data_IF_537593131888
#
_entry.id   IF_537593131888
#
_cell.length_a   1.000
_cell.length_b   1.000
_cell.length_c   1.000
_cell.angle_alpha   90.00
_cell.angle_beta   90.00
_cell.angle_gamma   90.00
#
_symmetry.space_group_name_H-M   'P 1'
#
loop_
_entity.id
_entity.type
_entity.pdbx_description
1 polymer ?
#
# COMPACT_ATOMS: atom_id res chain seq x y z
N UNK A 1 1.13 -4.29 -10.75
CA UNK A 1 -0.35 -3.49 -10.61
C UNK A 1 -1.76 -4.17 -10.56
N UNK A 2 -1.67 -5.69 -11.22
CA UNK A 2 -2.90 -5.98 -10.38
C UNK A 2 -3.26 -6.70 -8.91
N UNK A 3 -1.97 -6.85 -8.19
CA UNK A 3 -2.58 -7.04 -6.83
C UNK A 3 -3.14 -5.68 -6.47
N UNK A 4 -2.59 -4.26 -6.77
CA UNK A 4 -3.45 -3.66 -6.28
C UNK A 4 -5.07 -3.23 -6.99
N UNK A 5 -5.40 -3.54 -8.12
CA UNK A 5 -6.52 -3.52 -8.33
C UNK A 5 -7.32 -4.42 -7.71
N UNK A 6 -6.94 -6.02 -7.38
CA UNK A 6 -7.53 -7.12 -6.67
C UNK A 6 -7.60 -6.98 -5.33
N UNK A 7 -6.84 -5.87 -4.97
CA UNK A 7 -7.14 -5.65 -3.32
C UNK A 7 -8.51 -4.41 -3.31
N UNK A 8 -8.38 -3.70 -4.14
CA UNK A 8 -9.70 -2.88 -4.14
C UNK A 8 -10.54 -3.11 -4.63
N UNK A 9 -10.85 -4.37 -5.27
CA UNK A 9 -11.92 -5.24 -5.62
C UNK A 9 -12.47 -6.10 -4.59
N UNK A 10 -11.47 -6.47 -3.65
CA UNK A 10 -11.91 -7.25 -2.45
C UNK A 10 -12.60 -6.45 -1.42
N UNK A 11 -12.13 -5.15 -1.41
CA UNK A 11 -12.43 -4.11 -0.59
C UNK A 11 -13.90 -3.70 -1.12
N UNK A 12 -13.51 -3.28 -2.14
CA UNK A 12 -15.21 -2.34 -2.76
C UNK A 12 -16.14 -3.79 -2.65
N UNK A 13 -16.15 -5.11 -2.53
CA UNK A 13 -16.75 -6.29 -2.13
C UNK A 13 -17.16 -6.52 -0.78
N UNK A 14 -16.37 -5.75 0.31
CA UNK A 14 -16.14 -6.35 1.58
C UNK A 14 -17.62 -4.70 1.83
N UNK A 15 -17.17 -3.85 1.42
CA UNK A 15 -18.03 -2.31 1.47
C UNK A 15 -19.34 -2.40 0.51
N UNK A 16 -19.65 -4.15 0.39
CA UNK A 16 -21.02 -4.07 -0.19
C UNK A 16 -21.44 -3.04 -1.44
N UNK A 17 -20.63 -2.50 -1.83
CA UNK A 17 -20.54 -2.07 -3.42
C UNK A 17 -21.03 -2.82 -4.41
N UNK A 18 -21.63 -2.05 -5.33
CA UNK A 18 -22.01 -3.74 -6.66
C UNK A 18 -21.13 -3.52 -7.51
N UNK A 19 -20.63 -4.90 -7.82
CA UNK A 19 -19.70 -5.28 -8.99
C UNK A 19 -19.41 -3.98 -9.94
N UNK A 20 -20.57 -3.47 -10.92
CA UNK A 20 -20.51 -2.86 -12.06
C UNK A 20 -19.77 -1.44 -11.12
N UNK A 21 -20.26 -0.84 -10.06
CA UNK A 21 -19.92 0.21 -9.79
C UNK A 21 -18.36 0.27 -9.00
N UNK A 22 -17.78 -0.75 -8.14
CA UNK A 22 -16.32 -1.03 -8.62
C UNK A 22 -15.50 -0.91 -10.03
N UNK A 23 -16.20 -1.96 -10.88
CA UNK A 23 -15.68 -1.82 -12.00
C UNK A 23 -15.32 -0.53 -12.46
N UNK A 24 -16.47 0.22 -12.72
CA UNK A 24 -16.19 1.48 -13.14
C UNK A 24 -15.31 2.51 -12.89
N UNK A 25 -15.36 1.99 -11.27
CA UNK A 25 -14.07 2.91 -10.32
C UNK A 25 -12.95 2.32 -10.66
N UNK A 26 -12.28 1.11 -11.13
CA UNK A 26 -11.15 0.42 -11.67
C UNK A 26 -10.72 1.23 -12.63
N UNK A 27 -11.57 1.00 -13.82
CA UNK A 27 -11.16 1.51 -15.08
C UNK A 27 -10.80 2.69 -15.18
N UNK A 28 -11.51 4.07 -14.09
CA UNK A 28 -11.38 5.02 -14.00
C UNK A 28 -9.51 5.27 -13.69
N UNK A 29 -8.84 4.69 -12.65
CA UNK A 29 -7.69 4.71 -11.73
C UNK A 29 -6.74 4.28 -12.40
N UNK A 30 -5.62 5.26 -12.43
CA UNK A 30 -4.19 5.81 -12.97
C UNK A 30 -3.46 5.69 -11.60
N UNK A 31 -2.82 4.34 -11.42
CA UNK A 31 -1.67 4.10 -10.14
C UNK A 31 -0.37 3.87 -10.38
N UNK A 32 0.24 5.34 -9.51
CA UNK A 32 1.43 5.55 -10.18
C UNK A 32 2.03 5.24 -8.57
N UNK A 33 2.80 4.35 -8.60
CA UNK A 33 3.85 3.65 -7.66
C UNK A 33 5.00 4.39 -7.59
N UNK A 34 5.23 5.05 -6.73
CA UNK A 34 6.75 5.99 -6.33
C UNK A 34 7.51 4.63 -5.04
N UNK A 35 8.42 4.45 -5.50
CA UNK A 35 9.58 3.49 -4.84
C UNK A 35 10.41 4.21 -4.41
N UNK A 36 10.09 4.70 -2.90
CA UNK A 36 11.42 5.22 -2.29
C UNK A 36 12.29 4.26 -1.51
N UNK A 37 13.68 4.65 -1.56
CA UNK A 37 14.64 3.37 -1.10
C UNK A 37 14.69 3.63 0.75
N UNK A 38 14.82 2.64 1.00
CA UNK A 38 14.55 2.60 2.85
C UNK A 38 16.06 3.33 2.86
N UNK A 39 16.11 4.27 3.62
CA UNK A 39 17.29 4.91 4.01
C UNK A 39 17.46 4.20 5.46
N UNK A 40 18.54 3.21 5.52
CA UNK A 40 19.47 2.83 6.40
C UNK A 40 19.99 4.50 7.34
N UNK A 41 19.51 4.91 8.74
CA UNK A 41 19.69 5.47 9.27
C UNK A 41 20.61 4.22 10.81
N UNK A 42 21.82 4.94 10.55
CA UNK A 42 22.33 4.78 11.73
C UNK A 42 21.74 5.03 13.32
N UNK A 43 21.09 4.34 14.02
CA UNK A 43 20.50 5.15 15.36
C UNK A 43 21.79 4.20 16.27
N UNK A 44 22.57 5.51 16.56
CA UNK A 44 23.38 5.39 18.03
C UNK A 44 22.87 5.22 19.10
N UNK A 45 22.80 3.54 19.17
CA UNK A 45 22.56 3.01 20.80
C UNK A 45 23.25 3.48 21.53
N UNK A 46 23.05 4.27 22.49
CA UNK A 46 24.23 4.44 23.76
C UNK A 46 24.45 2.91 24.42
N UNK A 47 26.32 2.91 23.46
CA UNK A 47 26.73 1.61 24.37
C UNK A 47 26.93 1.97 26.30
N UNK A 48 26.24 0.73 26.51
CA UNK A 48 26.21 0.57 27.70
C UNK A 48 27.35 0.58 28.55
N UNK A 49 28.38 1.50 28.99
CA UNK A 49 29.52 1.62 29.61
C UNK A 49 29.03 0.27 30.91
N UNK A 50 29.89 -0.71 30.59
CA UNK A 50 29.84 -1.74 31.62
C UNK A 50 31.78 -1.55 32.64
N UNK A 51 31.52 -0.61 33.28
CA UNK A 51 32.28 -0.32 34.64
C UNK A 51 32.77 -1.90 35.30
#
# INVERSE_FOLDING_TARGET
>A
MQTVFDVLESQGRSALLPDAVISSILSQLTINITYEPLECKKAALNPAVVT
#
